data_IF_206387128604
#
_entry.id   IF_206387128604
#
_cell.length_a   1.000
_cell.length_b   1.000
_cell.length_c   1.000
_cell.angle_alpha   90.00
_cell.angle_beta   90.00
_cell.angle_gamma   90.00
#
_symmetry.space_group_name_H-M   'P 1'
#
loop_
_entity.id
_entity.type
_entity.pdbx_description
1 polymer ?
#
# COMPACT_ATOMS: atom_id res chain seq x y z
N UNK A 1 10.85 30.95 30.62
CA UNK A 1 11.87 29.88 30.54
C UNK A 1 11.00 28.93 30.45
N UNK A 2 10.27 28.27 30.92
CA UNK A 2 9.14 26.80 31.24
C UNK A 2 8.76 26.23 29.83
N UNK A 3 7.77 26.95 28.73
CA UNK A 3 7.79 26.54 27.75
C UNK A 3 8.61 26.04 26.69
N UNK A 4 9.74 26.50 26.71
CA UNK A 4 10.93 25.98 25.70
C UNK A 4 11.43 24.77 25.87
N UNK A 5 11.17 24.00 27.48
CA UNK A 5 11.38 22.86 28.02
C UNK A 5 10.75 21.72 27.61
N UNK A 6 9.24 22.43 27.86
CA UNK A 6 8.19 21.22 27.38
C UNK A 6 7.57 20.74 25.64
N UNK A 7 8.01 21.93 24.94
CA UNK A 7 8.42 21.59 23.50
C UNK A 7 9.37 20.72 23.15
N UNK A 8 10.46 21.06 23.67
CA UNK A 8 11.33 20.21 23.60
C UNK A 8 11.39 18.81 23.74
N UNK A 9 10.75 18.35 24.81
CA UNK A 9 10.25 16.88 25.47
C UNK A 9 9.39 16.13 24.42
N UNK A 10 8.25 17.05 23.72
CA UNK A 10 7.16 16.71 23.09
C UNK A 10 8.00 15.80 21.75
N UNK A 11 8.93 17.24 20.97
CA UNK A 11 9.47 16.90 19.86
C UNK A 11 9.84 15.60 19.84
N UNK A 12 11.18 15.38 21.46
CA UNK A 12 11.76 14.05 21.29
C UNK A 12 11.16 12.63 21.66
N UNK A 13 9.70 12.75 22.00
CA UNK A 13 8.81 12.07 22.91
C UNK A 13 7.97 11.25 21.03
N UNK A 14 7.52 12.46 20.27
CA UNK A 14 6.87 11.87 18.69
C UNK A 14 8.38 11.51 17.76
N UNK A 15 9.57 12.32 17.78
CA UNK A 15 10.58 11.58 17.18
C UNK A 15 10.94 10.07 17.56
N UNK A 16 10.73 9.51 18.52
CA UNK A 16 10.97 8.28 18.97
C UNK A 16 9.53 7.41 18.65
N UNK A 17 8.55 7.73 18.81
CA UNK A 17 7.25 7.20 18.73
C UNK A 17 7.39 6.83 17.05
N UNK A 18 7.68 8.24 15.56
CA UNK A 18 8.01 8.16 14.99
C UNK A 18 8.58 6.53 14.33
N UNK A 19 10.28 7.34 14.94
CA UNK A 19 10.94 6.35 14.56
C UNK A 19 10.89 4.07 14.89
N UNK A 20 10.04 4.16 15.91
CA UNK A 20 9.87 2.88 16.55
C UNK A 20 8.21 2.31 15.48
N UNK A 21 7.77 3.11 14.63
CA UNK A 21 6.74 2.65 13.67
C UNK A 21 7.43 2.48 12.18
N UNK A 22 8.66 3.13 12.03
CA UNK A 22 9.34 2.50 11.05
C UNK A 22 9.59 3.56 10.37
N UNK A 23 8.84 4.80 10.55
CA UNK A 23 8.44 6.16 9.54
C UNK A 23 9.93 6.92 9.79
N UNK A 24 10.98 6.09 8.84
CA UNK A 24 12.45 7.37 9.43
C UNK A 24 12.42 8.69 8.88
N UNK A 25 12.23 8.58 7.67
CA UNK A 25 12.10 10.04 6.90
C UNK A 25 11.52 10.81 7.64
N UNK A 26 10.25 10.90 7.65
CA UNK A 26 9.21 11.87 8.93
C UNK A 26 9.78 12.39 10.02
N UNK A 27 10.44 11.01 10.66
CA UNK A 27 11.62 11.05 12.09
C UNK A 27 12.42 12.30 11.70
N UNK A 28 13.40 11.94 10.63
CA UNK A 28 14.66 13.11 10.63
C UNK A 28 13.71 14.39 10.27
N UNK A 29 13.18 14.39 9.65
CA UNK A 29 12.62 15.18 9.35
C UNK A 29 11.89 16.95 10.36
N UNK A 30 10.98 15.68 11.06
CA UNK A 30 10.68 16.75 12.28
C UNK A 30 11.54 16.77 13.13
N UNK A 31 12.48 16.01 13.31
CA UNK A 31 13.75 16.06 14.52
C UNK A 31 14.40 17.56 13.73
N UNK A 32 15.17 17.52 12.42
CA UNK A 32 15.82 18.84 11.90
C UNK A 32 14.63 19.95 12.12
N UNK A 33 13.93 20.10 11.68
CA UNK A 33 12.63 21.38 11.63
C UNK A 33 12.39 21.49 13.32
N UNK A 34 12.14 20.52 14.37
CA UNK A 34 11.99 21.34 15.46
C UNK A 34 12.84 21.60 15.76
N UNK A 35 14.25 20.98 15.84
CA UNK A 35 15.69 21.54 16.52
C UNK A 35 16.11 23.02 15.94
N UNK A 36 16.11 22.73 14.57
CA UNK A 36 15.94 24.24 14.27
C UNK A 36 15.40 25.33 14.51
N UNK A 37 14.01 25.00 14.67
CA UNK A 37 13.37 26.35 15.41
C UNK A 37 13.53 26.27 17.19
N UNK A 38 13.63 25.44 17.60
CA UNK A 38 14.11 25.43 19.09
C UNK A 38 15.65 26.37 19.21
N UNK A 39 16.51 25.97 18.44
CA UNK A 39 17.61 27.11 18.31
C UNK A 39 17.12 28.38 17.74
N UNK A 40 16.61 28.82 17.22
CA UNK A 40 15.76 30.01 16.32
C UNK A 40 15.32 30.42 17.70
N UNK A 41 14.12 30.00 18.14
CA UNK A 41 13.35 30.33 19.14
C UNK A 41 14.22 30.78 20.52
N UNK A 42 15.19 29.82 20.84
CA UNK A 42 15.75 30.16 22.30
C UNK A 42 17.15 31.14 22.27
N UNK A 43 18.05 31.38 20.96
CA UNK A 43 19.12 32.17 20.74
C UNK A 43 18.53 33.68 20.49
N UNK A 44 18.96 34.52 21.00
CA UNK A 44 18.53 35.88 20.72
C UNK A 44 19.21 36.31 20.07
N UNK A 45 20.33 36.19 19.60
CA UNK A 45 21.09 36.53 18.01
C UNK A 45 20.32 35.68 16.94
N UNK A 46 19.38 34.89 16.53
CA UNK A 46 18.46 34.56 15.46
C UNK A 46 17.02 35.65 15.72
N UNK A 47 16.89 36.44 15.67
CA UNK A 47 15.58 37.53 16.54
C UNK A 47 15.21 37.39 14.82
N UNK A 48 15.87 37.60 13.82
CA UNK A 48 15.42 38.06 12.58
C UNK A 48 14.72 36.66 11.94
N UNK A 49 15.24 35.42 11.99
CA UNK A 49 15.01 34.18 11.62
C UNK A 49 13.69 33.60 12.16
N UNK A 50 13.29 34.44 13.42
CA UNK A 50 11.83 34.37 13.81
C UNK A 50 10.77 34.35 13.36
N UNK A 51 10.65 34.88 12.56
CA UNK A 51 9.48 35.76 11.22
C UNK A 51 9.63 35.14 10.02
N UNK A 52 11.08 34.58 9.72
CA UNK A 52 11.59 33.51 8.23
C UNK A 52 11.16 32.11 9.02
N UNK A 53 11.42 31.55 10.32
CA UNK A 53 11.31 30.04 10.10
C UNK A 53 9.89 29.88 9.54
N UNK A 54 8.57 29.83 10.35
CA UNK A 54 7.32 29.58 10.33
C UNK A 54 6.67 29.43 8.87
N UNK A 55 7.95 30.01 7.73
CA UNK A 55 7.16 30.23 6.01
C UNK A 55 8.02 29.17 5.80
N UNK A 56 9.69 29.15 6.14
CA UNK A 56 10.18 28.06 5.40
C UNK A 56 10.25 26.58 6.11
N UNK A 57 9.56 26.72 6.99
CA UNK A 57 9.03 25.37 7.85
C UNK A 57 7.84 24.92 7.00
N UNK A 58 6.96 25.37 6.45
CA UNK A 58 6.04 25.44 5.55
C UNK A 58 6.62 24.93 4.43
N UNK A 59 7.23 25.69 3.26
CA UNK A 59 7.89 25.44 2.55
C UNK A 59 8.97 24.25 2.28
N UNK A 60 9.58 24.11 3.32
CA UNK A 60 10.15 22.56 3.70
C UNK A 60 9.37 21.41 3.76
N UNK A 61 8.31 21.46 4.69
CA UNK A 61 7.39 20.48 4.94
C UNK A 61 6.54 19.98 3.38
N UNK A 62 6.00 21.23 2.84
CA UNK A 62 5.04 21.01 1.92
C UNK A 62 5.69 21.01 0.14
N UNK A 63 6.96 22.12 0.14
CA UNK A 63 7.00 22.12 -1.05
C UNK A 63 8.57 21.16 -1.46
N UNK A 64 9.59 21.24 -0.49
CA UNK A 64 11.13 20.96 -0.51
C UNK A 64 11.06 19.31 -0.27
N UNK A 65 9.97 18.82 0.70
CA UNK A 65 9.61 17.22 1.22
C UNK A 65 9.21 16.64 0.26
N UNK A 66 8.15 16.88 -0.35
CA UNK A 66 7.70 16.22 -1.39
C UNK A 66 8.73 16.03 -2.93
N UNK A 67 9.30 17.11 -2.97
CA UNK A 67 10.47 17.26 -4.06
C UNK A 67 11.30 16.23 -4.19
N UNK A 68 12.24 16.48 -2.61
CA UNK A 68 13.00 15.35 -2.33
C UNK A 68 12.47 13.47 -2.55
N UNK A 69 11.03 13.61 -2.05
CA UNK A 69 10.32 12.14 -2.59
C UNK A 69 10.49 11.97 -4.12
N UNK A 70 10.49 12.54 -4.78
CA UNK A 70 10.09 12.75 -6.29
C UNK A 70 11.50 11.95 -6.56
N UNK A 71 12.55 13.23 -6.33
CA UNK A 71 14.00 12.68 -6.66
C UNK A 71 14.29 11.15 -5.89
N UNK A 72 13.84 11.16 -4.79
CA UNK A 72 14.53 9.60 -3.98
C UNK A 72 13.94 8.31 -5.23
N UNK A 73 12.20 8.51 -5.22
CA UNK A 73 11.55 7.42 -6.39
C UNK A 73 12.00 7.26 -7.63
N UNK A 74 12.78 8.53 -8.45
CA UNK A 74 13.12 8.25 -9.69
C UNK A 74 14.49 7.19 -9.41
N UNK A 75 15.15 7.30 -8.27
CA UNK A 75 16.11 6.26 -8.52
C UNK A 75 15.80 4.66 -8.27
N UNK A 76 14.19 4.06 -7.53
CA UNK A 76 13.40 3.03 -7.32
C UNK A 76 12.32 2.47 -8.81
N UNK A 77 12.68 1.58 -8.36
CA UNK A 77 11.88 0.68 -9.66
C UNK A 77 10.40 0.98 -9.13
N UNK A 78 9.46 2.23 -8.71
CA UNK A 78 8.40 2.39 -8.03
C UNK A 78 7.47 2.40 -8.99
N UNK A 79 6.66 1.45 -8.99
CA UNK A 79 5.68 1.31 -10.62
C UNK A 79 4.10 0.66 -9.81
N UNK A 80 3.40 0.38 -11.21
CA UNK A 80 2.23 -0.23 -10.84
C UNK A 80 2.14 -1.68 -10.37
N UNK A 81 3.65 -2.32 -10.51
CA UNK A 81 3.81 -3.42 -10.29
C UNK A 81 4.63 -4.17 -9.46
N UNK A 82 5.20 -2.84 -8.83
CA UNK A 82 6.44 -2.57 -7.57
C UNK A 82 6.07 -1.49 -6.44
N UNK A 83 4.98 -1.61 -6.12
CA UNK A 83 4.45 -1.00 -4.62
C UNK A 83 4.48 -1.11 -3.54
N UNK A 84 4.70 -2.53 -3.72
CA UNK A 84 4.67 -3.05 -2.03
C UNK A 84 6.55 -2.63 -1.58
N UNK A 85 6.51 -3.01 -0.30
CA UNK A 85 7.76 -3.32 0.04
C UNK A 85 8.06 -4.81 0.29
N UNK A 86 9.34 -5.26 0.33
CA UNK A 86 9.65 -6.76 0.28
C UNK A 86 8.88 -7.56 1.58
N UNK A 87 8.89 -6.97 2.48
CA UNK A 87 7.92 -7.59 3.70
C UNK A 87 7.01 -8.40 3.41
N UNK A 88 5.69 -6.49 2.87
CA UNK A 88 4.36 -6.58 2.68
C UNK A 88 4.20 -7.83 1.31
N UNK A 89 5.53 -8.21 -0.05
CA UNK A 89 5.28 -8.60 -0.72
C UNK A 89 5.40 -10.13 -0.20
N UNK A 90 6.42 -10.58 0.40
CA UNK A 90 6.22 -11.80 1.29
C UNK A 90 4.95 -12.22 1.66
N UNK A 91 5.03 -11.49 2.94
CA UNK A 91 3.62 -11.64 3.43
C UNK A 91 1.91 -12.18 2.52
N UNK A 92 1.75 -11.01 1.06
CA UNK A 92 1.10 -11.57 0.22
C UNK A 92 1.18 -12.65 -0.52
N UNK A 93 2.50 -13.14 -0.68
CA UNK A 93 2.80 -14.47 -1.01
C UNK A 93 2.48 -15.25 -0.10
N UNK A 94 3.14 -14.92 1.13
CA UNK A 94 2.45 -16.23 1.83
C UNK A 94 0.89 -16.63 2.71
N UNK A 95 0.44 -15.53 2.17
CA UNK A 95 -1.07 -15.77 2.36
C UNK A 95 -1.46 -16.15 0.90
N UNK A 96 -1.14 -16.88 -0.13
CA UNK A 96 -1.58 -17.79 -1.09
C UNK A 96 -1.70 -18.96 -0.85
N UNK A 97 -2.87 -19.28 -1.40
CA UNK A 97 -3.23 -20.69 -0.91
C UNK A 97 -3.73 -21.74 -2.34
N UNK A 98 -3.12 -22.90 -2.09
CA UNK A 98 -3.86 -23.25 -3.41
C UNK A 98 -4.86 -25.05 -2.54
N UNK A 99 -5.75 -25.32 -3.66
CA UNK A 99 -6.77 -26.28 -3.35
C UNK A 99 -6.18 -27.64 -3.65
N UNK A 100 -6.17 -28.24 -2.51
CA UNK A 100 -5.43 -29.41 -2.76
C UNK A 100 -6.74 -30.51 -1.96
N UNK A 101 -7.19 -31.06 -2.97
CA UNK A 101 -8.44 -32.40 -2.76
C UNK A 101 -9.82 -31.45 -2.96
N UNK A 102 -10.70 -31.93 -2.40
CA UNK A 102 -12.00 -32.12 -2.39
C UNK A 102 -12.54 -30.83 -1.40
N UNK A 103 -13.65 -30.17 -1.74
CA UNK A 103 -15.01 -28.97 -0.88
C UNK A 103 -16.07 -30.01 -0.67
N UNK A 104 -16.00 -29.69 0.82
CA UNK A 104 -17.08 -30.05 1.11
C UNK A 104 -18.02 -28.86 2.06
N UNK A 105 -19.67 -29.07 2.03
CA UNK A 105 -19.91 -28.04 2.47
C UNK A 105 -20.27 -28.78 4.24
N UNK A 106 -19.98 -27.32 5.09
CA UNK A 106 -19.90 -27.74 6.32
C UNK A 106 -21.21 -27.09 7.13
N UNK A 107 -22.00 -28.04 7.93
CA UNK A 107 -22.71 -27.49 9.29
C UNK A 107 -22.20 -27.43 10.73
N UNK A 108 -22.65 -26.57 11.11
CA UNK A 108 -21.73 -26.74 12.73
C UNK A 108 -23.23 -27.08 13.37
N UNK A 109 -23.19 -27.64 14.40
CA UNK A 109 -24.84 -27.98 15.15
C UNK A 109 -24.36 -27.43 16.48
N UNK A 110 -25.20 -26.91 17.23
CA UNK A 110 -24.96 -26.71 18.91
C UNK A 110 -25.44 -28.45 19.57
N UNK A 111 -24.28 -28.62 20.28
CA UNK A 111 -25.41 -30.15 21.13
C UNK A 111 -24.72 -29.48 23.06
N UNK A 112 -25.40 -28.45 23.40
CA UNK A 112 -25.49 -27.87 25.04
C UNK A 112 -24.33 -26.90 24.35
N UNK A 113 -23.54 -26.69 25.18
CA UNK A 113 -21.84 -26.01 25.71
C UNK A 113 -21.03 -26.75 24.39
N UNK A 114 -21.44 -27.88 23.97
CA UNK A 114 -20.17 -28.66 22.94
C UNK A 114 -20.24 -28.23 21.49
N UNK A 115 -20.12 -28.74 20.75
CA UNK A 115 -20.47 -28.33 19.05
C UNK A 115 -19.86 -29.41 18.42
N UNK A 116 -21.00 -29.95 17.53
CA UNK A 116 -20.51 -31.22 16.40
C UNK A 116 -20.56 -30.26 15.04
N UNK A 117 -19.53 -30.75 14.14
CA UNK A 117 -19.02 -29.90 12.80
C UNK A 117 -19.63 -31.30 11.66
N UNK A 118 -20.33 -31.49 10.94
CA UNK A 118 -20.64 -32.38 9.77
C UNK A 118 -20.41 -31.41 8.51
N UNK A 119 -19.44 -32.21 7.78
CA UNK A 119 -19.21 -32.13 6.15
C UNK A 119 -19.79 -32.90 5.79
N UNK A 120 -19.91 -32.10 4.13
CA UNK A 120 -21.23 -33.16 2.83
C UNK A 120 -20.13 -33.21 1.94
N UNK A 121 -19.92 -34.05 1.56
CA UNK A 121 -19.11 -34.01 -0.10
C UNK A 121 -20.46 -34.00 -1.02
N UNK A 122 -20.48 -33.07 -1.75
CA UNK A 122 -21.61 -32.45 -2.83
C UNK A 122 -21.47 -33.24 -4.35
N UNK A 123 -19.99 -34.10 -4.46
CA UNK A 123 -20.24 -35.19 -5.80
C UNK A 123 -20.17 -36.36 -5.30
N UNK A 124 -19.91 -37.13 -3.76
CA UNK A 124 -20.41 -38.46 -3.34
C UNK A 124 -21.65 -38.47 -2.81
N UNK A 125 -22.21 -37.79 -2.33
CA UNK A 125 -23.24 -37.43 -1.47
C UNK A 125 -22.67 -38.17 0.28
N UNK A 126 -21.66 -38.38 0.20
CA UNK A 126 -21.37 -38.77 1.91
C UNK A 126 -21.48 -37.55 2.91
N UNK A 127 -21.75 -38.06 4.17
CA UNK A 127 -21.56 -37.07 5.13
C UNK A 127 -20.43 -37.67 6.05
N UNK A 128 -19.75 -36.83 6.80
CA UNK A 128 -18.97 -36.98 7.87
C UNK A 128 -19.23 -36.19 8.87
N UNK A 129 -19.00 -36.59 9.95
CA UNK A 129 -19.38 -36.16 11.41
C UNK A 129 -17.82 -35.87 12.26
N UNK A 130 -17.88 -35.24 13.23
CA UNK A 130 -16.88 -35.69 14.35
C UNK A 130 -17.63 -35.51 15.38
N UNK A 131 -16.83 -36.01 16.46
CA UNK A 131 -17.21 -36.23 17.87
C UNK A 131 -17.37 -34.59 18.14
N UNK A 132 -17.87 -34.77 20.08
CA UNK A 132 -17.69 -33.36 20.50
C UNK A 132 -17.16 -32.94 20.42
N UNK A 133 -16.99 -30.93 20.32
CA UNK A 133 -15.52 -30.46 20.38
C UNK A 133 -15.88 -29.24 21.15
N UNK A 134 -15.20 -28.45 21.85
CA UNK A 134 -15.40 -27.21 22.57
C UNK A 134 -14.56 -26.26 22.10
N UNK A 135 -14.72 -24.92 21.71
CA UNK A 135 -14.18 -23.85 20.52
C UNK A 135 -12.82 -23.60 21.52
N UNK A 136 -11.77 -23.98 21.32
CA UNK A 136 -10.43 -23.73 22.04
C UNK A 136 -9.21 -23.88 21.26
N UNK A 137 -8.61 -22.90 20.36
CA UNK A 137 -7.28 -22.51 20.00
C UNK A 137 -7.34 -23.57 18.68
N UNK A 138 -5.96 -24.25 18.17
CA UNK A 138 -5.62 -24.74 17.37
C UNK A 138 -6.04 -26.30 17.86
N UNK A 139 -7.06 -26.81 17.17
CA UNK A 139 -7.11 -28.38 17.72
C UNK A 139 -7.06 -29.12 15.91
N UNK A 140 -7.47 -30.77 16.06
CA UNK A 140 -6.93 -31.52 15.23
C UNK A 140 -8.73 -32.30 15.52
N UNK A 141 -9.18 -32.32 14.55
CA UNK A 141 -11.20 -33.19 15.08
C UNK A 141 -11.23 -34.36 13.86
N UNK A 142 -11.35 -35.36 14.38
CA UNK A 142 -11.13 -36.75 13.63
C UNK A 142 -13.03 -36.93 13.16
N UNK A 143 -13.15 -36.90 11.87
CA UNK A 143 -14.68 -36.86 11.59
C UNK A 143 -14.90 -38.72 11.50
N UNK A 144 -15.93 -38.99 11.12
CA UNK A 144 -16.36 -40.60 11.22
C UNK A 144 -17.59 -40.41 9.79
N UNK A 145 -17.37 -41.58 8.85
CA UNK A 145 -18.39 -41.27 7.97
C UNK A 145 -19.35 -41.88 8.59
N UNK A 146 -20.83 -41.10 8.10
CA UNK A 146 -22.25 -41.51 8.40
C UNK A 146 -23.33 -41.01 7.53
N UNK A 147 -24.36 -41.87 7.68
CA UNK A 147 -25.16 -41.78 6.45
C UNK A 147 -26.37 -40.39 6.84
N UNK A 148 -26.64 -40.42 7.89
CA UNK A 148 -27.41 -39.55 8.40
C UNK A 148 -26.88 -38.07 9.01
N UNK A 149 -27.07 -37.02 8.83
CA UNK A 149 -26.84 -35.80 9.56
C UNK A 149 -27.50 -35.59 10.91
N UNK A 150 -26.37 -35.03 11.37
CA UNK A 150 -26.77 -34.53 13.17
C UNK A 150 -27.96 -34.18 13.27
N UNK A 151 -28.41 -34.80 14.61
CA UNK A 151 -30.03 -34.60 14.58
C UNK A 151 -29.71 -33.24 15.73
N UNK A 152 -30.44 -32.45 15.09
CA UNK A 152 -30.42 -31.15 15.61
C UNK A 152 -30.64 -29.39 14.87
N UNK A 153 -30.98 -28.41 15.23
CA UNK A 153 -30.78 -27.25 13.97
C UNK A 153 -29.44 -26.55 13.86
N UNK A 154 -29.06 -26.46 12.26
CA UNK A 154 -28.24 -26.08 12.00
C UNK A 154 -28.14 -25.15 12.39
N UNK A 155 -26.54 -24.53 13.25
CA UNK A 155 -26.56 -23.42 13.50
C UNK A 155 -26.37 -21.92 12.18
N UNK A 156 -27.07 -21.32 12.74
CA UNK A 156 -27.12 -19.92 11.36
C UNK A 156 -26.06 -19.16 11.09
N UNK A 157 -25.88 -18.37 9.94
CA UNK A 157 -24.95 -17.56 9.93
C UNK A 157 -24.08 -16.87 10.64
N UNK A 158 -24.75 -15.90 11.55
CA UNK A 158 -24.29 -15.29 13.13
C UNK A 158 -23.51 -16.01 13.66
N UNK A 159 -23.89 -17.64 14.12
CA UNK A 159 -23.03 -18.22 15.16
C UNK A 159 -21.95 -18.66 14.59
N UNK A 160 -21.87 -18.90 13.26
CA UNK A 160 -20.51 -19.22 12.63
C UNK A 160 -19.92 -17.99 12.52
N UNK A 161 -20.38 -17.09 12.24
CA UNK A 161 -19.61 -15.49 11.88
C UNK A 161 -19.04 -14.92 13.49
N UNK A 162 -19.56 -15.15 14.72
CA UNK A 162 -18.81 -15.04 15.86
C UNK A 162 -17.71 -16.01 16.51
N UNK A 163 -17.93 -17.32 15.82
CA UNK A 163 -16.82 -18.51 16.29
C UNK A 163 -15.71 -18.79 15.10
N UNK A 164 -15.90 -17.62 14.09
CA UNK A 164 -14.97 -17.75 12.98
C UNK A 164 -13.57 -18.32 13.15
N UNK A 165 -13.22 -17.34 14.03
CA UNK A 165 -11.71 -17.54 14.29
C UNK A 165 -11.17 -18.67 14.98
N UNK A 166 -12.17 -19.25 16.29
CA UNK A 166 -12.11 -20.68 16.41
C UNK A 166 -11.69 -21.82 15.50
N UNK A 167 -13.14 -21.47 14.43
CA UNK A 167 -13.66 -22.54 12.83
C UNK A 167 -11.78 -22.64 12.54
N UNK A 168 -11.63 -21.11 12.24
CA UNK A 168 -10.76 -21.47 11.14
C UNK A 168 -8.87 -22.24 11.74
N UNK A 169 -9.21 -22.42 12.99
CA UNK A 169 -7.79 -23.02 13.43
C UNK A 169 -8.31 -24.51 13.89
N UNK A 170 -9.70 -24.73 13.16
CA UNK A 170 -9.60 -26.65 13.48
C UNK A 170 -9.35 -26.96 11.94
N UNK A 171 -8.50 -28.24 12.18
CA UNK A 171 -7.80 -29.13 11.14
C UNK A 171 -9.11 -29.89 11.51
N UNK A 172 -9.79 -30.91 10.45
CA UNK A 172 -10.69 -31.31 10.46
C UNK A 172 -9.95 -32.15 9.75
N UNK A 173 -9.77 -34.00 10.26
CA UNK A 173 -9.16 -35.22 9.70
C UNK A 173 -10.10 -36.37 9.22
N UNK A 174 -10.58 -36.62 7.87
CA UNK A 174 -11.48 -37.64 7.34
C UNK A 174 -10.85 -38.93 7.61
N UNK A 175 -11.47 -39.86 7.42
CA UNK A 175 -11.40 -40.85 7.43
C UNK A 175 -10.08 -42.15 6.57
N UNK A 176 -10.16 -41.01 5.47
CA UNK A 176 -8.85 -41.00 4.66
C UNK A 176 -8.15 -40.81 4.86
N UNK A 177 -7.43 -40.00 6.43
CA UNK A 177 -6.28 -39.36 7.01
C UNK A 177 -6.01 -37.75 6.37
N UNK A 178 -6.81 -37.63 5.11
CA UNK A 178 -7.03 -36.50 4.50
C UNK A 178 -7.60 -35.13 5.60
N UNK A 179 -6.79 -34.10 5.34
CA UNK A 179 -6.53 -32.76 6.27
C UNK A 179 -7.59 -32.16 5.66
N UNK A 180 -8.65 -30.95 5.97
CA UNK A 180 -9.70 -30.42 5.63
C UNK A 180 -9.42 -29.01 6.28
N UNK A 181 -9.73 -27.82 6.46
CA UNK A 181 -9.76 -26.81 7.04
C UNK A 181 -10.34 -25.47 6.48
N UNK A 182 -11.38 -24.91 7.49
CA UNK A 182 -12.46 -23.56 6.63
C UNK A 182 -11.91 -22.84 5.83
N UNK A 183 -12.20 -23.07 4.37
CA UNK A 183 -11.86 -22.12 3.01
C UNK A 183 -12.63 -20.74 3.51
N UNK A 184 -14.07 -21.30 3.24
CA UNK A 184 -15.18 -19.94 3.64
C UNK A 184 -16.34 -19.97 4.86
N UNK A 185 -16.92 -19.72 5.20
CA UNK A 185 -17.84 -19.82 5.92
C UNK A 185 -19.07 -20.76 5.70
N UNK A 186 -18.97 -21.28 4.48
CA UNK A 186 -19.96 -22.08 4.27
C UNK A 186 -19.05 -23.67 3.88
N UNK A 187 -17.87 -23.64 3.55
CA UNK A 187 -16.98 -24.49 3.10
C UNK A 187 -15.68 -24.94 4.10
N UNK A 188 -15.17 -26.55 4.02
CA UNK A 188 -13.97 -26.73 4.35
C UNK A 188 -13.35 -27.41 3.26
N UNK A 189 -11.81 -27.60 3.21
CA UNK A 189 -11.36 -27.60 1.67
C UNK A 189 -10.07 -27.85 2.19
N UNK A 190 -9.24 -28.89 1.54
CA UNK A 190 -7.66 -29.33 1.59
C UNK A 190 -7.20 -28.08 1.51
N UNK A 191 -7.65 -26.99 1.59
CA UNK A 191 -6.57 -25.73 0.90
C UNK A 191 -5.40 -25.42 2.06
N UNK A 192 -4.51 -25.68 1.20
CA UNK A 192 -2.84 -25.67 1.73
C UNK A 192 -2.34 -24.21 1.73
N UNK A 193 -1.09 -23.65 2.24
CA UNK A 193 -0.24 -22.47 1.82
C UNK A 193 0.10 -22.88 0.38
N UNK A 194 0.28 -22.00 -0.80
CA UNK A 194 1.04 -22.30 -1.99
C UNK A 194 2.52 -22.21 -1.81
N UNK A 195 2.78 -21.28 -0.91
CA UNK A 195 4.25 -21.37 -0.30
C UNK A 195 4.76 -21.65 0.66
N UNK A 196 6.08 -21.80 0.91
CA UNK A 196 6.05 -21.73 2.33
C UNK A 196 7.91 -20.76 2.62
N UNK A 197 7.83 -20.47 3.59
CA UNK A 197 9.49 -19.73 3.65
C UNK A 197 10.58 -20.50 4.22
N UNK A 198 11.60 -21.19 3.95
CA UNK A 198 12.88 -21.28 4.13
C UNK A 198 13.71 -20.62 5.07
N UNK A 199 15.04 -21.07 5.82
CA UNK A 199 15.46 -20.20 6.27
C UNK A 199 16.44 -19.47 6.06
N UNK A 200 16.87 -19.73 4.45
CA UNK A 200 17.81 -18.81 3.75
C UNK A 200 16.97 -18.20 3.05
N UNK A 201 15.54 -17.64 3.62
CA UNK A 201 14.54 -16.78 2.54
C UNK A 201 14.02 -16.80 1.63
N UNK A 202 14.24 -18.15 1.01
CA UNK A 202 14.03 -18.59 -0.29
C UNK A 202 12.51 -18.97 0.07
N UNK A 203 11.46 -18.68 -0.93
CA UNK A 203 10.33 -19.32 -1.20
C UNK A 203 10.20 -20.65 -1.49
N UNK A 204 9.43 -21.78 -1.12
CA UNK A 204 8.99 -23.14 -2.13
C UNK A 204 7.38 -23.10 -2.37
N UNK A 205 7.20 -23.86 -3.63
CA UNK A 205 6.29 -24.07 -3.99
C UNK A 205 5.69 -25.11 -3.57
N UNK A 206 4.52 -25.33 -2.48
CA UNK A 206 4.17 -26.56 -2.25
C UNK A 206 3.62 -27.23 -3.06
N UNK A 207 2.93 -26.86 -4.29
CA UNK A 207 2.75 -27.59 -5.54
C UNK A 207 3.45 -28.51 -6.75
N UNK A 208 4.44 -27.53 -6.87
CA UNK A 208 5.47 -27.32 -7.99
C UNK A 208 6.89 -28.08 -7.65
N UNK A 209 7.29 -28.16 -6.40
CA UNK A 209 8.31 -27.86 -5.40
C UNK A 209 9.50 -26.85 -6.05
N UNK A 210 8.83 -25.83 -6.85
CA UNK A 210 10.03 -24.87 -7.50
C UNK A 210 10.42 -24.33 -6.20
N UNK A 211 11.75 -23.65 -5.85
CA UNK A 211 11.82 -22.40 -5.56
C UNK A 211 12.16 -21.48 -6.00
N UNK A 212 11.79 -20.15 -5.03
CA UNK A 212 12.09 -18.73 -5.26
C UNK A 212 12.70 -17.95 -4.78
N UNK A 213 13.89 -17.53 -5.09
CA UNK A 213 14.33 -16.56 -4.46
C UNK A 213 14.52 -15.07 -4.49
N UNK A 214 14.73 -13.98 -3.67
CA UNK A 214 14.34 -12.45 -4.04
C UNK A 214 15.48 -12.07 -4.72
N UNK A 215 15.07 -11.10 -5.92
CA UNK A 215 16.21 -11.06 -6.73
C UNK A 215 15.82 -9.32 -7.07
N UNK A 216 16.92 -8.86 -5.52
CA UNK A 216 17.01 -7.22 -5.51
C UNK A 216 17.13 -6.27 -7.11
N UNK A 217 17.26 -6.89 -8.03
CA UNK A 217 18.05 -6.23 -9.48
C UNK A 217 16.82 -6.00 -10.23
N UNK A 218 15.68 -6.58 -10.26
CA UNK A 218 14.18 -6.39 -10.26
C UNK A 218 12.81 -5.91 -9.70
N UNK A 219 13.48 -6.86 -8.88
CA UNK A 219 12.51 -6.47 -7.66
C UNK A 219 11.26 -7.48 -7.23
N UNK A 220 11.43 -8.91 -7.64
CA UNK A 220 10.56 -9.73 -7.69
C UNK A 220 11.41 -10.84 -7.05
N UNK A 221 10.25 -11.86 -6.54
CA UNK A 221 11.10 -13.77 -6.16
C UNK A 221 10.64 -14.61 -7.76
N UNK A 222 11.89 -14.68 -7.94
CA UNK A 222 12.72 -15.06 -9.41
C UNK A 222 13.20 -16.60 -8.79
N UNK A 223 12.65 -17.87 -9.92
CA UNK A 223 12.81 -19.18 -9.90
C UNK A 223 14.10 -19.23 -9.82
N UNK A 224 14.74 -20.23 -9.05
CA UNK A 224 16.20 -20.79 -8.95
C UNK A 224 15.86 -21.75 -9.06
N UNK A 225 17.23 -22.43 -10.14
CA UNK A 225 17.39 -23.65 -10.43
C UNK A 225 18.53 -24.71 -9.35
N UNK A 226 18.46 -25.69 -9.37
CA UNK A 226 19.30 -27.02 -8.72
C UNK A 226 21.00 -26.26 -8.35
N UNK A 227 21.28 -25.80 -9.37
CA UNK A 227 22.79 -24.76 -9.84
C UNK A 227 23.26 -23.23 -9.39
N UNK A 228 21.90 -23.06 -8.54
CA UNK A 228 21.39 -21.50 -7.87
C UNK A 228 21.27 -20.20 -9.12
N UNK A 229 21.40 -21.05 -10.46
CA UNK A 229 21.40 -19.54 -11.48
C UNK A 229 19.57 -19.63 -11.17
N UNK A 230 19.12 -18.34 -12.26
CA UNK A 230 18.13 -17.50 -12.09
C UNK A 230 17.18 -18.64 -13.30
N UNK A 231 16.14 -18.66 -13.53
CA UNK A 231 15.47 -19.55 -14.11
C UNK A 231 14.59 -18.89 -15.31
N UNK A 232 14.04 -17.37 -14.46
CA UNK A 232 13.38 -16.76 -15.33
C UNK A 232 12.09 -16.31 -14.86
N UNK A 233 10.76 -17.54 -14.15
CA UNK A 233 9.59 -17.25 -13.23
C UNK A 233 9.89 -15.79 -12.32
N UNK A 234 8.68 -15.15 -12.80
CA UNK A 234 8.70 -14.17 -11.65
C UNK A 234 7.32 -14.02 -10.92
N UNK A 235 7.32 -13.73 -10.13
CA UNK A 235 6.09 -14.22 -8.77
C UNK A 235 5.46 -12.24 -9.16
N UNK A 236 4.34 -12.40 -9.13
CA UNK A 236 3.83 -11.09 -8.54
C UNK A 236 3.28 -11.20 -7.33
N UNK A 237 2.96 -10.69 -6.34
CA UNK A 237 3.54 -8.82 -6.33
C UNK A 237 5.21 -8.85 -6.58
N UNK A 238 5.54 -7.79 -7.16
CA UNK A 238 6.70 -7.70 -6.96
C UNK A 238 7.11 -6.36 -6.18
N UNK A 239 8.35 -6.03 -5.53
CA UNK A 239 8.75 -5.14 -4.39
C UNK A 239 9.83 -4.38 -4.67
N UNK A 240 9.34 -3.23 -3.81
CA UNK A 240 10.58 -1.51 -5.10
C UNK A 240 11.44 -1.98 -3.87
N UNK A 241 12.46 -1.75 -5.21
CA UNK A 241 13.72 -1.88 -4.89
C UNK A 241 14.47 -0.84 -5.67
N UNK A 242 16.08 -0.33 -5.13
CA UNK A 242 17.04 1.03 -5.50
C UNK A 242 17.37 0.02 -7.35
N UNK A 243 17.17 0.93 -8.17
CA UNK A 243 17.64 0.86 -9.38
C UNK A 243 18.81 1.81 -10.05
N UNK A 244 19.17 2.60 -9.13
CA UNK A 244 19.80 3.35 -9.60
C UNK A 244 19.83 4.41 -10.35
N UNK A 245 20.09 4.69 -11.73
CA UNK A 245 20.02 5.62 -12.86
C UNK A 245 19.22 4.83 -14.15
N UNK A 246 18.85 3.96 -13.86
CA UNK A 246 18.08 3.14 -14.99
C UNK A 246 17.10 3.58 -15.58
N UNK A 247 16.00 4.40 -14.78
CA UNK A 247 15.17 5.12 -14.80
C UNK A 247 15.66 6.28 -16.17
N UNK A 248 16.80 7.08 -15.25
CA UNK A 248 16.84 8.15 -16.07
C UNK A 248 17.70 7.80 -17.85
N UNK A 249 18.40 7.02 -17.78
CA UNK A 249 19.37 5.89 -18.73
C UNK A 249 18.43 6.12 -19.88
N UNK A 250 17.07 5.37 -19.33
CA UNK A 250 16.10 4.57 -20.18
C UNK A 250 15.66 6.06 -20.94
N UNK A 251 15.43 7.12 -20.30
CA UNK A 251 15.38 8.08 -21.31
C UNK A 251 15.75 8.48 -22.83
N UNK A 252 17.12 8.68 -22.37
CA UNK A 252 17.98 8.76 -22.75
C UNK A 252 18.75 8.03 -24.00
N UNK A 253 18.38 6.69 -24.02
CA UNK A 253 18.63 5.20 -24.68
C UNK A 253 17.56 4.78 -25.84
N UNK A 254 16.58 5.07 -24.98
CA UNK A 254 15.39 4.53 -26.10
C UNK A 254 14.51 5.36 -26.71
N UNK A 255 14.67 4.93 -28.10
CA UNK A 255 14.34 5.47 -28.94
C UNK A 255 12.94 5.73 -29.62
N UNK A 256 12.10 5.25 -28.83
CA UNK A 256 10.75 5.05 -28.86
C UNK A 256 9.97 5.97 -27.89
N UNK A 257 10.90 6.65 -26.53
CA UNK A 257 10.56 7.63 -25.48
C UNK A 257 11.05 8.88 -26.17
N UNK A 258 12.50 9.14 -26.98
CA UNK A 258 13.05 10.64 -26.99
C UNK A 258 12.68 10.98 -28.33
N UNK A 259 11.85 10.52 -29.20
CA UNK A 259 11.31 11.24 -30.19
C UNK A 259 10.35 12.40 -29.92
N UNK A 260 9.27 11.97 -29.52
CA UNK A 260 8.09 12.24 -28.37
C UNK A 260 8.79 13.64 -27.50
N UNK A 261 9.49 13.03 -26.58
CA UNK A 261 9.79 13.84 -25.52
C UNK A 261 10.55 14.96 -26.11
N UNK A 262 11.39 14.80 -26.89
CA UNK A 262 11.95 16.37 -27.39
C UNK A 262 11.28 17.20 -28.18
N UNK A 263 9.91 16.76 -29.12
CA UNK A 263 9.45 17.57 -29.63
C UNK A 263 8.40 18.18 -28.92
N UNK A 264 7.55 17.40 -27.48
CA UNK A 264 6.97 18.29 -26.74
C UNK A 264 7.40 19.07 -25.81
N UNK A 265 8.73 18.84 -25.82
CA UNK A 265 9.92 20.21 -24.68
C UNK A 265 9.74 20.99 -25.53
N UNK A 266 10.21 21.09 -26.66
CA UNK A 266 9.82 22.18 -27.34
C UNK A 266 8.71 23.07 -27.67
N UNK A 267 7.95 22.62 -27.77
CA UNK A 267 6.52 22.69 -28.07
C UNK A 267 6.32 23.59 -26.96
N UNK A 268 6.16 22.83 -25.56
CA UNK A 268 6.07 23.30 -24.36
C UNK A 268 6.70 24.46 -23.95
N UNK A 269 7.78 25.00 -24.26
CA UNK A 269 8.94 26.00 -23.94
C UNK A 269 8.29 27.14 -25.15
N UNK A 270 8.25 27.01 -26.23
CA UNK A 270 7.37 28.12 -27.27
C UNK A 270 6.29 28.29 -26.58
N UNK A 271 5.64 27.47 -26.12
CA UNK A 271 3.83 28.29 -25.80
C UNK A 271 3.88 28.70 -24.52
N UNK A 272 4.73 28.26 -23.66
CA UNK A 272 4.79 29.20 -22.19
C UNK A 272 5.65 30.24 -22.46
N UNK A 273 6.27 30.43 -23.20
CA UNK A 273 7.12 32.12 -23.70
C UNK A 273 6.00 32.67 -24.57
N UNK A 274 5.42 32.04 -25.57
CA UNK A 274 4.42 33.36 -26.26
C UNK A 274 3.33 33.88 -25.30
N UNK A 275 2.77 32.31 -24.18
CA UNK A 275 1.78 32.51 -23.40
C UNK A 275 2.20 33.44 -22.49
N UNK A 276 3.61 33.66 -22.08
CA UNK A 276 4.14 34.96 -20.80
C UNK A 276 3.92 36.09 -21.83
N UNK A 277 4.61 35.82 -22.95
CA UNK A 277 4.37 37.69 -23.73
C UNK A 277 3.06 38.21 -24.41
N UNK A 278 1.99 37.61 -24.33
CA UNK A 278 0.78 37.48 -25.12
C UNK A 278 -0.09 38.11 -23.24
N UNK A 279 0.49 37.64 -22.54
CA UNK A 279 -0.43 37.84 -21.01
C UNK A 279 -0.19 38.79 -20.12
N UNK A 280 1.32 39.16 -20.57
CA UNK A 280 1.81 40.19 -19.83
C UNK A 280 1.33 41.82 -20.69
N UNK A 281 1.82 41.53 -21.82
CA UNK A 281 1.86 42.54 -22.78
C UNK A 281 0.22 43.33 -22.98
N UNK A 282 -0.87 41.97 -23.08
CA UNK A 282 -2.71 42.05 -22.99
C UNK A 282 -2.92 42.90 -21.59
N UNK A 283 -2.07 42.01 -20.31
CA UNK A 283 -2.63 41.99 -19.32
C UNK A 283 -1.98 43.78 -18.75
N UNK A 284 -0.93 44.49 -19.41
CA UNK A 284 -0.45 45.92 -19.14
C UNK A 284 -1.20 46.75 -20.16
N UNK A 285 -1.19 46.30 -20.97
CA UNK A 285 -2.01 47.61 -21.90
C UNK A 285 -3.49 47.69 -21.64
N UNK A 286 -4.27 46.55 -20.62
CA UNK A 286 -5.57 46.96 -20.32
C UNK A 286 -5.85 47.58 -19.04
N UNK A 287 -4.31 46.94 -18.29
CA UNK A 287 -4.27 47.84 -16.78
C UNK A 287 -3.59 48.99 -17.01
N UNK A 288 -3.02 49.83 -17.77
CA UNK A 288 -2.95 51.20 -18.39
C UNK A 288 -4.19 51.85 -18.53
N UNK A 289 -4.92 51.35 -19.68
CA UNK A 289 -6.61 51.91 -20.15
C UNK A 289 -7.27 51.73 -19.27
N UNK A 290 -7.21 51.08 -18.40
CA UNK A 290 -8.51 50.85 -17.49
C UNK A 290 -8.36 51.65 -15.87
N UNK A 291 -6.77 52.44 -15.73
CA UNK A 291 -6.57 53.08 -14.87
C UNK A 291 -6.62 54.26 -15.49
N UNK A 292 -6.81 54.78 -16.59
CA UNK A 292 -7.08 56.18 -17.54
C UNK A 292 -8.12 57.08 -16.83
N UNK A 293 -7.70 58.32 -16.12
CA UNK A 293 -8.63 59.19 -15.76
C UNK A 293 -9.89 59.67 -16.59
N UNK A 294 -9.90 59.69 -17.99
CA UNK A 294 -10.84 59.80 -18.46
C UNK A 294 -11.83 58.83 -19.32
N UNK A 295 -11.61 57.52 -18.92
CA UNK A 295 -12.44 56.47 -19.23
C UNK A 295 -13.21 56.28 -18.10
N UNK A 296 -15.07 56.66 -18.69
CA UNK A 296 -16.03 56.21 -18.11
C UNK A 296 -16.63 55.28 -17.69
N UNK A 297 -16.97 55.10 -16.52
CA UNK A 297 -17.34 53.13 -16.25
C UNK A 297 -16.14 52.54 -16.07
N UNK A 298 -14.91 52.94 -15.55
CA UNK A 298 -13.62 51.72 -15.42
C UNK A 298 -14.18 50.79 -14.26
N UNK A 299 -15.20 51.32 -12.96
CA UNK A 299 -15.79 49.72 -11.91
C UNK A 299 -15.98 48.74 -12.83
N UNK A 300 -16.59 48.82 -13.57
CA UNK A 300 -17.18 47.82 -14.52
C UNK A 300 -16.54 46.91 -15.59
N UNK A 301 -15.74 47.75 -15.95
CA UNK A 301 -14.52 47.27 -17.03
C UNK A 301 -13.78 46.13 -16.24
N UNK A 302 -13.05 46.56 -15.12
CA UNK A 302 -12.48 46.34 -14.10
C UNK A 302 -12.58 44.91 -13.62
N UNK A 303 -14.09 44.66 -13.00
CA UNK A 303 -14.93 43.47 -12.71
C UNK A 303 -14.85 42.56 -13.78
N UNK A 304 -15.11 42.95 -15.31
CA UNK A 304 -15.68 42.22 -16.36
C UNK A 304 -14.33 41.74 -16.67
N UNK A 305 -12.86 41.89 -16.64
CA UNK A 305 -11.58 41.68 -17.13
C UNK A 305 -11.05 40.86 -16.53
N UNK A 306 -11.45 40.73 -14.67
CA UNK A 306 -10.88 39.61 -13.84
C UNK A 306 -11.84 37.95 -13.86
N UNK A 307 -12.87 38.49 -14.50
CA UNK A 307 -14.47 37.19 -14.67
C UNK A 307 -13.33 36.01 -14.78
N UNK A 308 -12.83 36.14 -15.73
CA UNK A 308 -12.37 35.03 -16.61
C UNK A 308 -11.18 34.15 -15.43
N UNK A 309 -10.61 35.26 -14.39
CA UNK A 309 -9.67 34.12 -13.94
C UNK A 309 -10.42 34.18 -12.32
N UNK A 310 -11.65 34.58 -12.30
CA UNK A 310 -12.46 34.23 -10.48
C UNK A 310 -13.23 33.49 -10.75
N UNK A 311 -13.45 32.70 -12.42
CA UNK A 311 -13.97 31.63 -12.36
C UNK A 311 -12.77 30.55 -12.15
N UNK A 312 -13.27 29.36 -11.44
CA UNK A 312 -12.42 28.37 -11.53
C UNK A 312 -12.21 27.83 -12.76
N UNK A 313 -10.76 26.61 -13.17
CA UNK A 313 -10.40 26.85 -14.44
C UNK A 313 -11.37 25.51 -14.96
N UNK A 314 -11.21 24.59 -14.19
CA UNK A 314 -12.31 23.35 -14.56
C UNK A 314 -13.84 23.50 -14.85
N UNK A 315 -13.95 24.70 -14.89
CA UNK A 315 -15.55 24.77 -15.55
C UNK A 315 -15.46 24.74 -17.03
N UNK A 316 -14.08 25.81 -17.39
CA UNK A 316 -13.62 26.62 -18.77
C UNK A 316 -13.54 25.42 -19.73
N UNK A 317 -13.49 24.65 -19.80
CA UNK A 317 -12.93 23.31 -20.79
C UNK A 317 -14.64 22.06 -20.85
#
# INVERSE_FOLDING_TARGET
MVSHRGIGLLVGYLVVLMYAQGEYLFAIMTLILSSLGLYIFANRKAYAWRYVYPGMAGMGLFVLFPLICTIAIAFTNYSSTNQLTFERAQQVLMDRQYQAGKTFNFGLYPNGNEWTLALTDGESGKNYVSDKFTFGGAQKIQLKEVDALPEGERGNLRVITQNRQALSQITAVLPDETRVVMSSLRQFSGTRPLYTLTENGELTNNQTSVKYAPNDHVGYYESVNADGSWAGEQLSPGYTVTIGWKNFLRVFHDDGIQKPFLAIFVWTVIFSVLTVILTVAVGMVLACVVQWESLKGKAVYRLLLILPYAVPSFIRY
#
